data_IF_639008344817
#
_entry.id   IF_639008344817
#
_cell.length_a   1.000
_cell.length_b   1.000
_cell.length_c   1.000
_cell.angle_alpha   90.00
_cell.angle_beta   90.00
_cell.angle_gamma   90.00
#
_symmetry.space_group_name_H-M   'P 1'
#
loop_
_entity.id
_entity.type
_entity.pdbx_description
1 polymer ?
#
# COMPACT_ATOMS: atom_id res chain seq x y z
N UNK A 1 0.08 26.46 -18.05
CA UNK A 1 -0.39 24.98 -17.72
C UNK A 1 -1.80 24.87 -18.11
N UNK A 2 -2.21 23.74 -19.17
CA UNK A 2 -3.42 23.68 -19.19
C UNK A 2 -4.50 23.45 -18.27
N UNK A 3 -5.81 23.96 -18.65
CA UNK A 3 -6.91 23.73 -17.67
C UNK A 3 -7.11 22.68 -17.85
N UNK A 4 -8.48 22.04 -17.23
CA UNK A 4 -8.70 20.68 -16.96
C UNK A 4 -9.79 20.13 -17.74
N UNK A 5 -9.98 21.66 -18.08
CA UNK A 5 -11.25 21.30 -19.87
C UNK A 5 -10.05 20.83 -20.67
N UNK A 6 -9.12 21.76 -20.90
CA UNK A 6 -7.88 21.39 -22.03
C UNK A 6 -7.55 20.25 -21.87
N UNK A 7 -7.20 19.54 -21.01
CA UNK A 7 -6.63 18.28 -20.29
C UNK A 7 -7.88 17.11 -20.88
N UNK A 8 -9.02 17.53 -20.57
CA UNK A 8 -10.07 16.35 -20.90
C UNK A 8 -10.39 16.72 -22.60
N UNK A 9 -10.45 17.85 -23.14
CA UNK A 9 -9.84 17.73 -24.79
C UNK A 9 -8.79 17.00 -25.22
N UNK A 10 -7.51 17.00 -24.80
CA UNK A 10 -6.71 16.31 -25.08
C UNK A 10 -6.42 14.88 -24.89
N UNK A 11 -7.42 14.38 -23.73
CA UNK A 11 -7.60 13.13 -23.31
C UNK A 11 -8.35 12.26 -24.15
N UNK A 12 -8.89 12.93 -24.74
CA UNK A 12 -10.34 12.64 -25.88
C UNK A 12 -9.64 12.68 -27.44
N UNK A 13 -8.55 13.26 -27.70
CA UNK A 13 -8.47 13.41 -29.03
C UNK A 13 -7.28 11.84 -28.87
N UNK A 14 -6.75 11.39 -27.65
CA UNK A 14 -5.84 10.10 -28.00
C UNK A 14 -6.90 9.34 -27.62
N UNK A 15 -8.12 9.00 -27.07
CA UNK A 15 -8.85 7.82 -27.19
C UNK A 15 -9.29 7.62 -28.78
N UNK A 16 -9.46 8.62 -29.53
CA UNK A 16 -10.32 9.03 -30.82
C UNK A 16 -9.14 8.61 -31.47
N UNK A 17 -8.15 8.42 -31.36
CA UNK A 17 -6.95 8.16 -32.55
C UNK A 17 -6.93 6.79 -33.10
N UNK A 18 -7.51 6.31 -33.70
CA UNK A 18 -7.36 4.57 -34.14
C UNK A 18 -6.29 4.11 -34.59
N UNK A 19 -5.50 4.86 -34.70
CA UNK A 19 -3.89 4.40 -35.13
C UNK A 19 -3.73 3.24 -34.15
N UNK A 20 -3.54 2.06 -35.22
CA UNK A 20 -3.16 0.38 -34.13
C UNK A 20 -1.61 0.77 -33.82
N UNK A 21 -1.40 -0.32 -32.45
CA UNK A 21 0.05 -0.26 -32.08
C UNK A 21 0.94 -1.25 -33.26
N UNK A 22 2.07 -0.81 -33.26
CA UNK A 22 3.20 -1.00 -34.10
C UNK A 22 3.48 -1.93 -33.60
N UNK A 23 4.05 -3.04 -34.53
CA UNK A 23 4.58 -4.37 -34.29
C UNK A 23 5.51 -4.57 -32.65
N UNK A 24 4.87 -5.34 -31.46
CA UNK A 24 5.54 -5.43 -30.61
C UNK A 24 5.14 -4.38 -29.51
N UNK A 25 4.65 -2.75 -29.87
CA UNK A 25 4.20 -1.53 -29.07
C UNK A 25 3.00 -2.27 -27.94
N UNK A 26 2.35 -2.84 -28.00
CA UNK A 26 1.31 -3.25 -27.39
C UNK A 26 1.37 -3.41 -26.05
N UNK A 27 2.59 -4.12 -26.00
CA UNK A 27 3.03 -4.89 -24.80
C UNK A 27 5.16 -4.51 -24.24
N UNK A 28 4.81 -3.08 -25.00
CA UNK A 28 6.39 -2.36 -24.37
C UNK A 28 6.40 -2.39 -23.24
N UNK A 29 5.47 -2.25 -22.40
CA UNK A 29 5.60 -1.82 -20.98
C UNK A 29 6.18 -3.12 -20.18
N UNK A 30 5.45 -4.56 -20.41
CA UNK A 30 6.06 -5.49 -20.09
C UNK A 30 7.31 -5.78 -19.76
N UNK A 31 8.56 -4.85 -20.16
CA UNK A 31 9.99 -4.97 -19.94
C UNK A 31 10.25 -4.46 -19.06
N UNK A 32 9.30 -3.56 -18.55
CA UNK A 32 9.30 -2.73 -17.08
C UNK A 32 8.06 -3.01 -15.67
N UNK A 33 7.76 -4.48 -15.80
CA UNK A 33 7.04 -5.95 -15.13
C UNK A 33 7.88 -6.88 -14.67
N UNK A 34 8.62 -7.18 -15.57
CA UNK A 34 9.88 -8.29 -15.28
C UNK A 34 11.30 -8.25 -14.68
N UNK A 35 12.19 -8.85 -14.56
CA UNK A 35 13.54 -9.25 -13.42
C UNK A 35 13.97 -7.78 -14.32
N UNK A 36 14.90 -6.99 -13.44
CA UNK A 36 15.12 -6.03 -13.18
C UNK A 36 16.46 -6.01 -14.31
N UNK A 37 17.24 -6.90 -14.05
CA UNK A 37 18.69 -7.12 -14.74
C UNK A 37 18.44 -7.28 -16.44
N UNK A 38 17.47 -8.43 -16.95
CA UNK A 38 17.36 -8.21 -18.47
C UNK A 38 16.52 -7.46 -18.73
N UNK A 39 16.05 -6.30 -18.36
CA UNK A 39 15.77 -5.00 -18.32
C UNK A 39 16.47 -3.75 -18.75
N UNK A 40 17.47 -4.00 -17.46
CA UNK A 40 18.73 -3.12 -17.76
C UNK A 40 19.72 -3.19 -18.93
N UNK A 41 19.60 -4.67 -19.44
CA UNK A 41 20.54 -4.96 -20.23
C UNK A 41 19.66 -4.58 -21.92
N UNK A 42 18.46 -4.88 -22.49
CA UNK A 42 17.59 -4.60 -23.29
C UNK A 42 17.48 -3.17 -23.10
N UNK A 43 17.00 -2.18 -21.97
CA UNK A 43 17.08 -1.05 -22.28
C UNK A 43 18.82 -0.51 -22.80
N UNK A 44 19.65 -1.10 -22.55
CA UNK A 44 21.20 -0.18 -22.49
C UNK A 44 21.77 -0.47 -23.90
N UNK A 45 20.72 -1.31 -24.86
CA UNK A 45 21.30 -2.24 -26.08
C UNK A 45 20.56 -1.41 -26.73
N UNK A 46 19.02 -1.48 -26.54
CA UNK A 46 17.73 -1.12 -27.44
C UNK A 46 17.39 0.24 -27.31
N UNK A 47 17.69 0.99 -25.99
CA UNK A 47 16.80 2.19 -25.86
C UNK A 47 17.69 3.47 -25.65
N UNK A 48 19.05 3.36 -25.78
CA UNK A 48 20.52 3.70 -25.19
C UNK A 48 20.48 5.02 -26.52
N UNK A 49 20.04 4.72 -27.51
CA UNK A 49 20.25 5.84 -29.04
C UNK A 49 18.94 5.55 -29.80
N UNK A 50 18.86 6.72 -30.85
CA UNK A 50 17.62 6.36 -31.77
C UNK A 50 16.64 7.00 -31.63
N UNK A 51 15.57 6.57 -32.10
CA UNK A 51 13.91 6.46 -31.81
C UNK A 51 13.42 6.38 -30.68
N UNK A 52 14.18 5.01 -29.81
CA UNK A 52 13.52 4.96 -28.94
C UNK A 52 14.15 5.58 -27.62
N UNK A 53 15.72 6.10 -27.68
CA UNK A 53 15.84 7.01 -26.71
C UNK A 53 15.79 8.24 -26.74
N UNK A 54 15.10 9.11 -28.07
CA UNK A 54 14.28 10.29 -27.48
C UNK A 54 12.43 9.27 -26.76
N UNK A 55 11.88 8.05 -27.32
CA UNK A 55 10.54 8.02 -26.88
C UNK A 55 10.59 7.95 -25.09
N UNK A 56 11.94 7.24 -24.65
CA UNK A 56 12.03 6.45 -23.53
C UNK A 56 12.39 7.91 -22.95
N UNK A 57 13.21 8.85 -23.01
CA UNK A 57 13.89 10.29 -22.81
C UNK A 57 12.48 11.05 -22.70
N UNK A 58 11.34 10.95 -22.96
CA UNK A 58 10.08 11.78 -22.93
C UNK A 58 9.30 10.84 -21.71
N UNK A 59 9.36 9.87 -21.71
CA UNK A 59 8.34 9.19 -20.11
C UNK A 59 9.34 9.36 -19.24
N UNK A 60 10.37 9.14 -19.42
CA UNK A 60 11.57 9.46 -17.87
C UNK A 60 11.16 11.32 -17.38
N UNK A 61 10.81 11.93 -18.05
CA UNK A 61 10.61 13.19 -18.10
C UNK A 61 9.34 13.94 -18.07
N UNK A 62 8.58 12.96 -18.45
CA UNK A 62 7.30 13.35 -18.06
C UNK A 62 7.18 13.40 -16.67
N UNK A 63 6.18 14.42 -15.76
CA UNK A 63 5.68 14.78 -14.88
C UNK A 63 4.80 12.92 -14.14
N UNK A 64 3.90 12.74 -14.61
CA UNK A 64 3.45 11.12 -14.01
C UNK A 64 3.12 10.53 -15.09
N UNK A 65 2.81 9.42 -15.16
CA UNK A 65 2.06 8.64 -16.38
C UNK A 65 0.24 8.57 -15.65
N UNK A 66 -0.29 8.60 -17.08
CA UNK A 66 -2.03 8.44 -16.91
C UNK A 66 -1.67 7.59 -17.68
N UNK A 67 -2.88 6.01 -16.54
CA UNK A 67 -3.34 4.93 -17.96
C UNK A 67 -4.78 5.09 -17.86
N UNK A 68 -5.15 4.77 -19.06
CA UNK A 68 -6.77 4.36 -19.41
C UNK A 68 -6.82 2.94 -19.90
N UNK A 69 -7.01 2.70 -18.72
CA UNK A 69 -7.27 0.92 -18.68
C UNK A 69 -8.85 0.68 -19.16
N UNK A 70 -9.17 -0.24 -19.59
CA UNK A 70 -10.36 -0.66 -20.35
C UNK A 70 -11.24 -1.54 -19.74
N UNK A 71 -10.61 -1.75 -19.01
CA UNK A 71 -11.43 -2.45 -17.45
C UNK A 71 -11.71 -1.93 -16.68
N UNK A 72 -13.29 -2.30 -16.32
CA UNK A 72 -14.17 -1.49 -15.17
C UNK A 72 -13.78 -2.25 -13.81
N UNK A 73 -13.26 -1.91 -13.14
CA UNK A 73 -12.96 -1.86 -11.78
C UNK A 73 -13.50 -1.20 -10.98
N UNK A 74 -13.84 -1.79 -9.80
CA UNK A 74 -14.27 -0.58 -8.38
C UNK A 74 -15.11 -1.49 -7.41
N UNK A 75 -15.73 -0.64 -6.32
CA UNK A 75 -16.08 -1.24 -4.99
C UNK A 75 -17.36 -1.82 -5.27
N UNK A 76 -18.42 -1.46 -5.99
CA UNK A 76 -19.64 -1.52 -6.04
C UNK A 76 -20.09 -2.86 -6.93
N UNK A 77 -21.26 -3.80 -6.71
CA UNK A 77 -21.52 -4.94 -7.57
C UNK A 77 -22.08 -6.20 -7.20
N UNK A 78 -22.62 -7.37 -7.59
CA UNK A 78 -22.46 -8.19 -7.13
C UNK A 78 -21.90 -8.63 -5.61
N UNK A 79 -20.62 -8.84 -6.16
CA UNK A 79 -19.64 -9.04 -5.26
C UNK A 79 -19.04 -7.97 -4.83
N UNK A 80 -19.34 -7.45 -3.75
CA UNK A 80 -17.94 -6.38 -3.02
C UNK A 80 -16.92 -6.78 -2.41
N UNK A 81 -17.06 -7.22 -2.00
CA UNK A 81 -15.43 -8.27 -1.04
C UNK A 81 -14.83 -8.74 -2.46
N UNK A 82 -14.96 -9.41 -3.68
CA UNK A 82 -14.02 -9.71 -4.30
C UNK A 82 -13.77 -8.76 -5.96
N UNK A 83 -14.64 -7.73 -5.65
CA UNK A 83 -14.45 -6.58 -6.62
C UNK A 83 -13.35 -5.33 -5.60
N UNK A 84 -13.31 -5.84 -4.27
CA UNK A 84 -12.41 -4.42 -4.16
C UNK A 84 -11.04 -5.41 -4.14
N UNK A 85 -10.74 -6.54 -3.78
CA UNK A 85 -9.52 -7.31 -3.93
C UNK A 85 -8.60 -7.78 -5.46
N UNK A 86 -9.88 -8.07 -6.43
CA UNK A 86 -9.60 -7.60 -8.01
C UNK A 86 -9.01 -6.00 -8.40
N UNK A 87 -9.84 -5.17 -7.90
CA UNK A 87 -9.86 -3.98 -8.03
C UNK A 87 -8.20 -3.18 -7.44
N UNK A 88 -8.00 -3.93 -6.41
CA UNK A 88 -6.40 -3.53 -5.83
C UNK A 88 -5.00 -4.26 -6.44
N UNK A 89 -5.80 -5.50 -6.75
CA UNK A 89 -4.59 -6.32 -7.73
C UNK A 89 -4.27 -5.71 -8.89
N UNK A 90 -5.50 -5.36 -9.35
CA UNK A 90 -5.02 -4.27 -11.06
C UNK A 90 -4.67 -3.12 -10.83
N UNK A 91 -4.95 -2.02 -9.65
CA UNK A 91 -3.68 -1.30 -8.98
C UNK A 91 -2.29 -1.93 -9.06
N UNK A 92 -1.91 -2.86 -8.73
CA UNK A 92 -0.89 -3.34 -8.19
C UNK A 92 -0.36 -3.71 -9.34
N UNK A 93 -0.51 -4.15 -10.21
CA UNK A 93 -0.09 -4.77 -11.61
C UNK A 93 -0.63 -4.84 -12.65
N UNK A 94 -1.96 -4.45 -12.82
CA UNK A 94 -2.66 -4.15 -14.15
C UNK A 94 -2.58 -5.42 -14.92
N UNK A 95 -2.70 -5.37 -16.11
CA UNK A 95 -2.64 -6.80 -17.39
C UNK A 95 -1.14 -7.06 -17.34
N UNK A 96 0.45 -6.44 -16.86
CA UNK A 96 1.50 -6.48 -16.31
C UNK A 96 1.80 -6.27 -17.72
N UNK A 97 1.78 -5.51 -18.33
CA UNK A 97 2.10 -5.34 -20.03
C UNK A 97 1.87 -3.43 -20.33
N UNK A 98 0.58 -3.15 -19.53
CA UNK A 98 -0.09 -1.33 -19.65
C UNK A 98 0.15 -0.71 -18.95
N UNK A 99 0.99 -0.63 -18.15
CA UNK A 99 1.67 0.74 -17.41
C UNK A 99 3.16 0.54 -17.50
N UNK A 100 3.66 1.63 -16.98
CA UNK A 100 5.43 1.73 -16.78
C UNK A 100 5.81 1.96 -15.19
N UNK A 101 6.04 0.77 -15.09
CA UNK A 101 6.61 0.11 -13.99
C UNK A 101 8.04 1.20 -13.22
N UNK A 102 8.41 1.47 -13.83
CA UNK A 102 9.37 2.80 -13.79
C UNK A 102 9.30 3.98 -13.51
N UNK A 103 8.41 4.11 -13.78
CA UNK A 103 7.85 5.90 -13.30
C UNK A 103 7.36 6.06 -12.05
N UNK A 104 7.70 7.13 -11.63
CA UNK A 104 7.78 7.45 -10.08
C UNK A 104 6.23 7.07 -9.36
N UNK A 105 5.53 7.47 -10.17
CA UNK A 105 3.78 7.21 -10.10
C UNK A 105 2.88 6.91 -11.80
N UNK A 106 1.90 6.68 -11.84
CA UNK A 106 1.09 6.46 -12.62
C UNK A 106 -0.47 6.68 -11.54
N UNK A 107 -1.35 7.42 -12.71
CA UNK A 107 -2.66 7.16 -12.22
C UNK A 107 -3.36 6.38 -13.08
N UNK A 108 -4.18 5.33 -12.65
CA UNK A 108 -4.83 4.38 -13.53
C UNK A 108 -6.42 4.96 -13.32
N UNK A 109 -6.81 4.90 -14.65
CA UNK A 109 -8.21 5.49 -14.89
C UNK A 109 -9.17 4.78 -15.55
N UNK A 110 -9.75 3.54 -14.80
CA UNK A 110 -10.59 2.77 -15.67
C UNK A 110 -12.01 3.31 -16.56
N UNK A 111 -12.79 2.06 -17.36
CA UNK A 111 -13.21 2.96 -18.01
C UNK A 111 -14.50 3.39 -17.57
N UNK A 112 -15.04 2.94 -16.43
CA UNK A 112 -16.40 2.88 -15.48
C UNK A 112 -15.65 4.19 -14.86
N UNK A 113 -14.96 5.37 -15.00
CA UNK A 113 -14.45 6.47 -14.20
C UNK A 113 -13.47 6.15 -12.67
N UNK A 114 -13.41 4.73 -12.19
CA UNK A 114 -12.80 4.50 -11.07
C UNK A 114 -11.51 4.83 -11.49
N UNK A 115 -10.37 5.01 -10.50
CA UNK A 115 -9.05 5.67 -10.55
C UNK A 115 -8.42 5.29 -9.99
N UNK A 116 -6.92 5.17 -9.24
CA UNK A 116 -6.12 4.97 -7.92
C UNK A 116 -5.11 5.30 -8.40
N UNK A 117 -3.58 5.05 -8.02
CA UNK A 117 -2.81 5.25 -8.25
C UNK A 117 -1.66 4.06 -8.18
N UNK A 118 -0.89 3.49 -8.90
CA UNK A 118 0.20 2.72 -9.20
C UNK A 118 1.62 3.60 -8.81
N UNK A 119 2.71 3.04 -7.86
CA UNK A 119 3.95 4.03 -7.18
C UNK A 119 5.14 3.16 -7.30
N UNK A 120 6.28 3.70 -7.60
CA UNK A 120 7.51 3.28 -7.55
C UNK A 120 7.98 3.60 -6.37
N UNK A 121 8.20 2.64 -5.73
CA UNK A 121 8.87 2.68 -4.06
C UNK A 121 9.72 3.49 -3.99
N UNK A 122 10.98 3.26 -5.21
CA UNK A 122 12.69 3.99 -4.57
C UNK A 122 12.87 5.40 -4.44
N UNK A 123 11.78 5.77 -5.37
CA UNK A 123 11.08 7.45 -5.31
C UNK A 123 10.31 8.19 -4.03
N UNK A 124 9.23 7.52 -3.59
CA UNK A 124 8.81 7.80 -2.38
C UNK A 124 8.22 6.48 -1.44
N UNK A 125 8.17 6.78 0.06
CA UNK A 125 7.01 6.24 0.75
C UNK A 125 5.82 6.70 0.69
N UNK A 126 4.81 5.99 0.72
CA UNK A 126 3.28 5.93 1.20
C UNK A 126 2.91 7.08 1.61
N UNK A 127 3.01 7.98 2.59
CA UNK A 127 2.56 8.79 3.18
C UNK A 127 2.95 10.19 1.79
N UNK A 128 3.80 10.17 1.42
CA UNK A 128 4.02 10.97 -0.25
C UNK A 128 3.10 11.20 -0.99
N UNK A 129 2.53 9.92 -1.55
CA UNK A 129 1.91 9.52 -2.20
C UNK A 129 0.44 9.32 -1.73
N UNK A 130 0.16 9.07 -0.56
CA UNK A 130 -1.38 9.15 0.28
C UNK A 130 -1.64 10.41 -0.10
N UNK A 131 -0.47 11.64 0.50
CA UNK A 131 -1.07 13.26 0.29
C UNK A 131 -1.18 13.47 -0.43
N UNK A 132 -0.45 12.86 -2.16
CA UNK A 132 -0.92 13.66 -3.23
C UNK A 132 -2.15 13.34 -3.80
N UNK A 133 -2.67 12.37 -2.89
CA UNK A 133 -3.95 11.49 -3.81
C UNK A 133 -5.21 12.17 -3.57
N UNK A 134 -5.04 12.61 -1.55
CA UNK A 134 -6.18 12.60 -0.54
C UNK A 134 -5.97 14.14 -1.61
N UNK A 135 -5.27 15.12 -1.39
CA UNK A 135 -4.89 16.76 -2.20
C UNK A 135 -5.67 16.73 -3.33
N UNK A 136 -5.61 16.12 -4.29
CA UNK A 136 -5.75 15.45 -5.83
C UNK A 136 -8.07 15.36 -5.91
N UNK A 137 -7.98 14.31 -4.98
CA UNK A 137 -9.37 14.16 -4.94
C UNK A 137 -10.10 14.84 -4.16
N UNK A 138 -9.76 15.50 -3.10
CA UNK A 138 -10.68 16.35 -2.47
C UNK A 138 -10.05 18.15 -3.03
N UNK A 139 -9.68 18.57 -3.93
CA UNK A 139 -10.01 19.36 -4.83
C UNK A 139 -10.67 19.55 -5.93
N UNK A 140 -10.12 17.90 -6.96
CA UNK A 140 -11.17 17.46 -8.26
C UNK A 140 -12.60 17.75 -7.54
N UNK A 141 -13.24 17.26 -6.65
CA UNK A 141 -14.39 17.00 -6.10
C UNK A 141 -15.35 18.46 -5.07
N UNK A 142 -13.97 18.91 -5.32
CA UNK A 142 -14.93 20.21 -3.87
C UNK A 142 -14.57 21.71 -4.43
N UNK A 143 -13.22 21.72 -5.89
CA UNK A 143 -12.85 23.34 -5.90
C UNK A 143 -13.20 23.12 -7.31
N UNK A 144 -12.83 22.02 -8.38
CA UNK A 144 -12.82 22.44 -9.70
C UNK A 144 -14.56 21.94 -10.14
N UNK A 145 -14.54 21.13 -9.64
CA UNK A 145 -15.94 20.23 -10.12
C UNK A 145 -16.35 20.17 -11.56
N UNK A 146 -17.38 19.75 -12.44
CA UNK A 146 -17.80 19.44 -13.48
C UNK A 146 -19.22 20.19 -13.96
N UNK A 147 -19.44 20.45 -15.12
CA UNK A 147 -20.87 20.70 -15.46
C UNK A 147 -22.25 20.00 -15.69
N UNK A 148 -23.09 20.56 -15.62
CA UNK A 148 -24.46 19.31 -15.06
C UNK A 148 -24.19 18.02 -16.44
N UNK A 149 -23.21 18.07 -17.56
CA UNK A 149 -23.55 17.34 -18.39
C UNK A 149 -21.97 16.76 -18.62
N UNK A 150 -21.79 16.93 -16.69
CA UNK A 150 -20.22 15.70 -16.65
C UNK A 150 -18.88 16.10 -16.99
N UNK A 151 -18.42 16.89 -17.55
CA UNK A 151 -17.32 17.51 -18.48
C UNK A 151 -16.76 18.83 -17.33
N UNK A 152 -15.46 18.37 -17.36
CA UNK A 152 -14.40 19.78 -16.79
C UNK A 152 -14.96 21.34 -16.82
N UNK A 153 -14.86 22.43 -16.20
CA UNK A 153 -15.18 23.62 -16.61
C UNK A 153 -14.32 23.90 -17.06
N UNK A 154 -14.83 25.01 -18.10
CA UNK A 154 -13.70 25.94 -18.94
C UNK A 154 -13.97 25.95 -20.19
N UNK A 155 -13.25 26.21 -20.81
CA UNK A 155 -13.29 26.65 -22.51
C UNK A 155 -12.01 25.94 -22.75
N UNK A 156 -12.09 25.53 -24.20
CA UNK A 156 -10.83 24.80 -24.84
C UNK A 156 -10.32 25.63 -25.78
N UNK A 157 -9.18 26.11 -25.75
CA UNK A 157 -8.40 27.25 -26.67
C UNK A 157 -8.00 26.23 -27.93
N UNK A 158 -8.78 26.66 -29.02
CA UNK A 158 -8.54 25.23 -30.71
C UNK A 158 -7.42 25.66 -31.41
N UNK A 159 -5.76 26.43 -30.78
CA UNK A 159 -4.86 26.60 -30.93
C UNK A 159 -3.97 25.51 -30.56
N UNK A 160 -3.87 24.35 -29.27
CA UNK A 160 -3.78 23.61 -28.90
C UNK A 160 -3.07 22.60 -30.05
N UNK A 161 -1.68 22.41 -29.55
CA UNK A 161 -0.82 21.67 -30.62
C UNK A 161 -1.78 19.94 -30.25
N UNK A 162 -1.31 18.96 -31.32
CA UNK A 162 -2.40 17.67 -30.73
C UNK A 162 -0.79 16.85 -29.71
N UNK A 163 -1.43 16.40 -29.15
CA UNK A 163 -1.10 14.99 -28.22
C UNK A 163 0.26 14.40 -29.53
N UNK A 164 1.24 14.30 -28.70
CA UNK A 164 2.69 13.26 -29.65
C UNK A 164 2.49 11.98 -29.59
N UNK A 165 2.13 11.43 -30.15
CA UNK A 165 2.63 9.81 -30.34
C UNK A 165 4.17 9.44 -30.18
N UNK A 166 4.24 8.66 -29.28
CA UNK A 166 5.70 8.15 -28.96
C UNK A 166 5.79 6.93 -29.96
N UNK A 167 6.87 7.38 -30.80
CA UNK A 167 7.43 6.29 -31.58
C UNK A 167 8.43 5.18 -31.13
N UNK A 168 8.65 3.74 -31.61
CA UNK A 168 9.82 2.73 -31.51
C UNK A 168 10.02 1.77 -32.41
N UNK A 169 11.25 1.46 -32.34
CA UNK A 169 11.60 0.52 -33.25
C UNK A 169 11.64 -0.61 -32.67
N UNK A 170 10.96 -1.43 -32.59
CA UNK A 170 10.90 -2.68 -32.18
C UNK A 170 11.53 -4.10 -32.70
N UNK A 171 12.83 -4.33 -32.56
CA UNK A 171 13.25 -5.14 -33.14
C UNK A 171 12.89 -6.91 -32.89
N UNK A 172 12.83 -8.06 -33.73
CA UNK A 172 12.26 -8.95 -33.01
C UNK A 172 12.98 -9.67 -31.66
N UNK A 173 14.26 -9.15 -31.77
CA UNK A 173 14.69 -9.72 -30.40
C UNK A 173 14.10 -8.87 -29.08
N UNK A 174 13.44 -7.57 -29.51
CA UNK A 174 13.22 -7.05 -28.23
C UNK A 174 11.80 -7.51 -27.87
N UNK A 175 11.00 -8.19 -29.14
CA UNK A 175 9.41 -8.60 -28.76
C UNK A 175 10.00 -9.67 -28.36
N UNK A 176 10.96 -10.44 -28.05
CA UNK A 176 11.01 -12.18 -27.61
C UNK A 176 11.34 -11.72 -26.06
N UNK A 177 12.19 -10.52 -25.31
CA UNK A 177 12.50 -10.23 -24.29
C UNK A 177 10.95 -9.35 -23.80
N UNK A 178 10.57 -8.61 -24.32
CA UNK A 178 8.76 -8.34 -23.57
C UNK A 178 7.85 -9.72 -23.48
N UNK A 179 7.92 -10.55 -24.71
CA UNK A 179 7.19 -11.91 -23.87
C UNK A 179 7.88 -13.09 -23.30
N UNK A 180 9.16 -12.93 -23.21
CA UNK A 180 9.81 -13.41 -21.47
C UNK A 180 9.27 -12.27 -20.29
N UNK A 181 9.90 -11.12 -20.43
CA UNK A 181 9.09 -10.51 -19.03
C UNK A 181 7.95 -10.71 -18.79
N UNK A 182 6.99 -10.88 -19.90
CA UNK A 182 5.45 -10.57 -19.82
C UNK A 182 5.19 -12.09 -19.03
N UNK A 183 5.98 -13.03 -19.30
CA UNK A 183 5.31 -13.99 -18.91
C UNK A 183 5.88 -14.13 -17.29
N UNK A 184 7.01 -13.34 -17.02
CA UNK A 184 7.55 -13.62 -15.34
C UNK A 184 6.58 -12.62 -14.90
N UNK A 185 6.42 -11.42 -15.40
CA UNK A 185 5.47 -10.67 -14.90
C UNK A 185 4.08 -11.38 -14.47
N UNK A 186 3.74 -12.11 -15.39
CA UNK A 186 2.08 -12.66 -15.50
C UNK A 186 2.27 -13.87 -14.25
N UNK A 187 3.35 -14.85 -14.42
CA UNK A 187 3.35 -15.96 -13.43
C UNK A 187 3.83 -14.98 -11.97
N UNK A 188 3.97 -13.82 -11.59
CA UNK A 188 4.61 -13.15 -9.92
C UNK A 188 2.94 -12.55 -9.96
N UNK A 189 2.27 -11.76 -10.66
CA UNK A 189 0.80 -11.36 -10.50
C UNK A 189 -0.29 -12.26 -10.31
N UNK A 190 0.13 -13.56 -11.02
CA UNK A 190 -1.18 -14.68 -10.47
C UNK A 190 -0.94 -15.56 -9.35
N UNK A 191 0.11 -14.98 -8.56
CA UNK A 191 0.78 -15.68 -7.61
C UNK A 191 0.44 -15.27 -6.26
N UNK A 192 0.12 -13.70 -6.69
CA UNK A 192 -0.81 -13.14 -5.76
C UNK A 192 -1.81 -13.03 -4.85
N UNK A 193 -1.81 -13.57 -3.77
CA UNK A 193 -3.41 -13.38 -2.95
C UNK A 193 -3.82 -11.97 -2.48
N UNK A 194 -4.46 -11.89 -2.43
CA UNK A 194 -4.98 -10.30 -1.74
C UNK A 194 -6.50 -10.31 -1.46
N UNK A 195 -6.25 -9.50 -0.09
CA UNK A 195 -8.18 -9.43 0.58
C UNK A 195 -7.89 -8.06 1.00
N UNK A 196 -9.24 -7.33 0.45
CA UNK A 196 -9.18 -5.71 1.35
C UNK A 196 -10.50 -5.91 1.87
N UNK A 197 -10.67 -5.01 2.88
CA UNK A 197 -11.61 -4.96 3.70
C UNK A 197 -11.41 -3.89 4.72
N UNK A 198 -12.58 -3.23 5.10
CA UNK A 198 -12.72 -2.23 5.63
C UNK A 198 -13.75 -2.23 7.35
N UNK A 199 -12.77 -2.87 8.40
CA UNK A 199 -13.15 -2.91 9.79
C UNK A 199 -14.21 -1.62 9.97
N UNK A 200 -15.38 -1.94 10.56
CA UNK A 200 -16.06 -0.48 10.86
C UNK A 200 -16.71 -1.06 11.98
N UNK A 201 -16.61 -2.19 13.02
CA UNK A 201 -17.05 -2.34 14.45
C UNK A 201 -16.37 -1.33 15.30
N UNK A 202 -15.18 -0.42 15.00
CA UNK A 202 -14.95 0.44 15.95
C UNK A 202 -13.60 1.02 15.49
N UNK A 203 -13.20 2.10 15.22
CA UNK A 203 -11.94 2.52 14.80
C UNK A 203 -11.45 3.33 16.19
N UNK A 204 -10.18 3.95 15.96
CA UNK A 204 -9.54 5.02 16.69
C UNK A 204 -9.97 5.49 17.59
N UNK A 205 -11.50 5.56 17.60
CA UNK A 205 -12.28 6.63 18.36
C UNK A 205 -12.62 5.58 19.74
N UNK A 206 -12.64 4.64 19.48
CA UNK A 206 -12.94 3.37 20.88
C UNK A 206 -11.42 3.14 21.38
N UNK A 207 -10.30 2.72 20.46
CA UNK A 207 -9.22 2.25 20.86
C UNK A 207 -8.24 3.72 21.67
N UNK A 208 -8.71 4.90 21.77
CA UNK A 208 -8.44 5.77 22.87
C UNK A 208 -8.88 6.07 23.88
N UNK A 209 -10.56 6.04 23.92
CA UNK A 209 -11.31 5.94 25.37
C UNK A 209 -10.45 4.54 26.06
N UNK A 210 -10.01 3.82 25.71
CA UNK A 210 -8.95 3.00 26.61
C UNK A 210 -7.54 3.76 27.09
N UNK A 211 -7.15 4.58 26.35
CA UNK A 211 -6.08 6.09 26.41
C UNK A 211 -4.86 4.48 26.41
N UNK A 212 -4.85 4.26 24.76
CA UNK A 212 -4.03 3.40 24.17
C UNK A 212 -4.05 3.93 23.34
N UNK A 213 -2.44 4.16 22.42
CA UNK A 213 -1.99 4.29 21.02
C UNK A 213 -2.95 3.05 20.04
N UNK A 214 -3.62 4.40 19.19
CA UNK A 214 -4.42 2.90 18.02
C UNK A 214 -3.41 2.06 17.36
N UNK A 215 -2.29 3.01 16.97
CA UNK A 215 -1.11 2.05 16.18
C UNK A 215 -0.68 0.94 16.76
N UNK A 216 0.01 0.87 18.26
CA UNK A 216 0.22 -0.19 19.09
C UNK A 216 -0.80 -0.95 19.40
N UNK A 217 -2.22 -0.72 19.51
CA UNK A 217 -3.07 -1.65 19.94
C UNK A 217 -3.59 -2.65 18.13
N UNK A 218 -3.28 -2.06 16.87
CA UNK A 218 -3.44 -3.02 15.81
C UNK A 218 -2.03 -3.46 15.77
N UNK A 219 -1.07 -2.98 16.06
CA UNK A 219 0.16 -3.66 15.87
C UNK A 219 0.25 -4.97 16.77
N UNK A 220 -0.53 -4.97 17.46
CA UNK A 220 -0.56 -6.20 18.76
C UNK A 220 -1.91 -7.42 18.14
N UNK A 221 -2.48 -6.36 17.68
CA UNK A 221 -3.83 -7.05 17.15
C UNK A 221 -3.32 -8.18 15.98
N UNK A 222 -2.68 -7.62 15.24
CA UNK A 222 -1.63 -8.38 13.78
C UNK A 222 -1.16 -9.62 14.84
N UNK A 223 0.34 -9.09 15.93
CA UNK A 223 0.26 -10.11 16.54
C UNK A 223 -0.25 -11.32 16.70
N UNK A 224 -1.09 -11.42 17.48
CA UNK A 224 -2.81 -12.06 18.30
C UNK A 224 -2.71 -12.85 16.82
N UNK A 225 -3.18 -11.62 15.75
CA UNK A 225 -4.15 -12.64 14.39
C UNK A 225 -2.80 -13.80 13.84
N UNK A 226 -1.55 -13.37 13.57
CA UNK A 226 -0.40 -13.79 13.17
C UNK A 226 -0.18 -15.24 14.03
N UNK A 227 0.05 -15.14 15.15
CA UNK A 227 -0.17 -16.43 16.26
C UNK A 227 -1.51 -17.46 16.42
N UNK A 228 -2.25 -16.89 15.90
CA UNK A 228 -3.32 -17.37 16.01
C UNK A 228 -3.86 -18.18 14.30
N UNK A 229 -2.89 -17.80 13.39
CA UNK A 229 -3.16 -18.08 11.72
C UNK A 229 -1.71 -19.48 11.88
N UNK A 230 -0.91 -18.59 11.89
CA UNK A 230 0.49 -19.68 12.03
C UNK A 230 1.19 -20.58 13.02
N UNK A 231 0.46 -20.10 14.24
CA UNK A 231 1.11 -21.04 15.86
C UNK A 231 2.23 -20.73 15.95
N UNK A 232 2.68 -19.53 15.56
CA UNK A 232 4.14 -19.19 15.74
C UNK A 232 4.34 -17.77 15.98
N UNK A 233 5.53 -17.40 16.37
CA UNK A 233 5.62 -15.70 15.98
C UNK A 233 6.67 -15.61 14.75
N UNK A 234 6.77 -14.31 14.53
CA UNK A 234 8.18 -14.07 13.40
C UNK A 234 8.76 -12.91 13.22
N UNK A 235 9.34 -12.44 12.65
CA UNK A 235 9.99 -11.16 12.73
C UNK A 235 8.59 -10.62 11.85
N UNK A 236 8.89 -9.45 12.18
CA UNK A 236 7.62 -8.47 12.23
C UNK A 236 8.76 -6.88 11.43
N UNK A 237 8.01 -6.63 10.64
CA UNK A 237 8.80 -5.33 10.15
C UNK A 237 7.18 -4.06 10.01
N UNK A 238 7.80 -3.08 10.76
CA UNK A 238 6.76 -1.85 10.81
C UNK A 238 7.78 -0.63 9.97
N UNK A 239 7.06 -0.06 9.12
CA UNK A 239 7.66 0.96 8.98
C UNK A 239 7.44 2.03 9.73
N UNK A 240 8.55 2.95 10.35
CA UNK A 240 8.54 4.16 10.81
C UNK A 240 9.30 5.02 10.05
N UNK A 241 8.84 6.36 10.21
CA UNK A 241 9.50 7.93 9.03
C UNK A 241 10.16 8.01 10.17
N UNK A 242 11.23 8.85 9.60
CA UNK A 242 12.50 9.25 10.01
C UNK A 242 12.68 11.15 9.43
N UNK A 243 11.57 11.34 8.79
CA UNK A 243 11.63 12.68 8.52
C UNK A 243 11.72 13.92 9.76
N UNK A 244 12.12 13.67 10.79
CA UNK A 244 12.76 14.22 11.11
C UNK A 244 14.43 14.52 11.17
N UNK A 245 14.64 14.11 10.39
CA UNK A 245 16.44 13.88 9.51
C UNK A 245 16.21 14.55 8.09
N UNK A 246 17.04 15.66 7.70
CA UNK A 246 17.61 15.56 6.25
C UNK A 246 17.29 14.47 5.86
N UNK A 247 16.79 14.37 4.61
CA UNK A 247 16.20 12.83 3.70
C UNK A 247 15.81 11.99 3.99
N UNK A 248 15.33 11.88 5.46
CA UNK A 248 14.96 11.06 5.90
C UNK A 248 13.72 10.07 5.50
N UNK A 249 14.22 9.23 5.16
CA UNK A 249 13.03 7.96 4.77
C UNK A 249 12.27 7.11 5.69
N UNK A 250 12.72 5.87 6.30
CA UNK A 250 12.35 5.12 7.16
C UNK A 250 13.25 4.39 7.96
N UNK A 251 13.02 4.07 9.33
CA UNK A 251 13.62 2.61 9.78
C UNK A 251 12.33 1.76 10.13
N UNK A 252 12.96 0.43 10.49
CA UNK A 252 12.26 -0.63 10.96
C UNK A 252 11.96 -0.33 12.72
N UNK A 253 10.42 -0.76 12.55
CA UNK A 253 9.98 -0.85 14.29
C UNK A 253 9.67 -2.90 14.29
N UNK A 254 10.55 -3.25 14.70
CA UNK A 254 10.24 -4.75 15.90
C UNK A 254 9.15 -4.91 15.78
N UNK A 255 7.95 -5.21 15.48
CA UNK A 255 6.69 -5.35 16.51
C UNK A 255 6.71 -6.40 17.19
N UNK A 256 7.24 -7.59 16.53
CA UNK A 256 7.11 -8.64 17.30
C UNK A 256 8.25 -8.67 18.53
N UNK A 257 7.88 -8.54 19.67
CA UNK A 257 8.73 -7.80 20.89
C UNK A 257 8.05 -9.00 21.84
N UNK A 258 9.16 -9.58 22.78
CA UNK A 258 8.87 -10.33 24.13
C UNK A 258 7.84 -10.10 24.66
N UNK A 259 7.58 -8.96 25.37
CA UNK A 259 6.60 -7.81 25.78
C UNK A 259 5.07 -8.65 25.11
N UNK A 260 4.99 -8.25 23.68
CA UNK A 260 3.76 -8.47 23.08
C UNK A 260 3.61 -10.41 22.90
N UNK A 261 4.69 -11.29 22.63
CA UNK A 261 4.45 -12.32 22.78
C UNK A 261 3.74 -13.08 23.77
N UNK A 262 4.63 -12.43 25.00
CA UNK A 262 4.13 -12.85 26.23
C UNK A 262 2.58 -12.59 26.22
N UNK A 263 2.14 -11.64 26.45
CA UNK A 263 0.76 -11.03 25.78
C UNK A 263 -0.13 -12.29 25.38
N UNK A 264 0.52 -12.50 23.88
CA UNK A 264 -0.33 -13.23 22.94
C UNK A 264 -0.76 -14.53 23.53
N UNK A 265 0.58 -15.52 24.20
CA UNK A 265 0.05 -16.33 24.82
C UNK A 265 -0.65 -16.34 25.70
N UNK A 266 -1.35 -15.15 26.62
CA UNK A 266 -1.08 -15.53 27.61
C UNK A 266 -3.12 -14.99 27.32
N UNK A 267 -3.22 -14.58 26.70
CA UNK A 267 -4.53 -14.35 26.01
C UNK A 267 -5.44 -15.60 25.32
N UNK A 268 -4.40 -16.61 24.16
CA UNK A 268 -4.08 -17.98 23.88
C UNK A 268 -4.46 -18.68 24.76
N UNK A 269 -3.74 -18.88 26.14
CA UNK A 269 -3.92 -19.98 27.06
C UNK A 269 -4.96 -19.72 28.06
N UNK A 270 -5.84 -18.90 27.68
CA UNK A 270 -7.55 -18.50 28.99
C UNK A 270 -6.74 -17.99 29.86
N UNK A 271 -5.42 -16.91 30.38
CA UNK A 271 -5.58 -16.76 31.11
C UNK A 271 -6.31 -15.12 31.84
N UNK A 272 -6.17 -14.97 33.12
CA UNK A 272 -7.39 -14.10 33.28
C UNK A 272 -7.34 -12.65 33.35
N UNK A 273 -8.62 -11.95 32.56
CA UNK A 273 -8.70 -10.71 32.22
C UNK A 273 -7.82 -9.59 32.86
N UNK A 274 -7.48 -9.19 34.09
CA UNK A 274 -6.32 -8.93 34.62
C UNK A 274 -4.98 -8.45 34.31
N UNK A 275 -4.71 -9.86 33.97
CA UNK A 275 -3.62 -10.44 33.62
C UNK A 275 -3.12 -10.25 32.34
N UNK A 276 -4.24 -10.30 31.51
CA UNK A 276 -4.02 -10.12 30.27
C UNK A 276 -3.90 -8.92 29.95
N UNK A 277 -4.78 -7.90 30.82
CA UNK A 277 -5.18 -6.20 30.42
C UNK A 277 -3.03 -5.89 30.97
N UNK A 278 -2.56 -6.13 32.00
CA UNK A 278 -1.71 -5.93 32.49
C UNK A 278 -0.28 -6.41 30.95
N UNK A 279 -0.29 -7.24 30.78
CA UNK A 279 0.64 -8.12 29.92
C UNK A 279 0.48 -7.09 28.91
N UNK A 280 -0.86 -6.74 27.90
CA UNK A 280 -1.29 -5.42 26.90
C UNK A 280 -0.50 -4.02 27.04
N UNK A 281 -0.60 -3.67 28.57
CA UNK A 281 -0.21 -2.48 28.78
C UNK A 281 1.62 -2.67 28.21
N UNK A 282 2.05 -3.68 28.67
CA UNK A 282 3.23 -3.55 29.13
C UNK A 282 3.75 -3.40 27.24
N UNK A 283 2.91 -4.32 26.69
CA UNK A 283 3.56 -4.49 25.48
C UNK A 283 3.09 -3.57 24.79
N UNK A 284 2.06 -2.77 24.72
CA UNK A 284 1.99 -1.78 24.16
C UNK A 284 2.90 -0.54 24.56
N UNK A 285 3.16 -0.31 25.82
CA UNK A 285 4.31 0.88 26.09
C UNK A 285 5.83 0.51 25.29
N UNK A 286 5.85 -1.04 25.13
CA UNK A 286 7.24 -1.49 24.37
C UNK A 286 7.02 -1.06 23.16
N UNK A 287 5.87 -0.92 22.43
CA UNK A 287 5.75 -0.72 21.03
C UNK A 287 6.07 0.65 20.70
N UNK A 288 4.83 1.58 21.46
CA UNK A 288 5.68 3.15 21.36
C UNK A 288 6.98 3.32 21.83
N UNK A 289 7.62 2.88 22.82
CA UNK A 289 8.98 2.85 22.84
C UNK A 289 9.94 2.81 21.64
N UNK A 290 9.61 1.43 20.78
CA UNK A 290 10.55 0.75 19.91
C UNK A 290 10.12 2.30 19.09
N UNK A 291 8.78 2.41 18.59
CA UNK A 291 8.72 3.34 17.27
C UNK A 291 8.91 4.49 17.49
N UNK A 292 8.58 5.52 18.96
CA UNK A 292 9.83 6.17 19.41
C UNK A 292 11.24 6.19 18.86
N UNK A 293 12.00 5.05 19.34
CA UNK A 293 13.31 5.01 18.85
C UNK A 293 13.24 4.68 17.44
N UNK A 294 12.62 4.44 16.62
CA UNK A 294 12.72 4.45 15.29
C UNK A 294 12.68 5.87 14.41
N UNK A 295 11.63 6.51 14.95
CA UNK A 295 11.46 7.90 14.38
C UNK A 295 12.52 8.68 14.65
N UNK A 296 12.97 8.61 16.07
CA UNK A 296 14.12 9.53 16.37
C UNK A 296 15.50 9.38 16.11
N UNK A 297 15.75 7.91 15.02
CA UNK A 297 16.98 7.45 14.42
C UNK A 297 17.91 6.35 15.45
N UNK A 298 16.96 6.07 16.19
CA UNK A 298 17.97 5.39 17.29
C UNK A 298 16.90 3.70 17.46
N UNK A 299 16.58 3.69 16.11
CA UNK A 299 16.57 2.19 15.05
C UNK A 299 17.83 1.18 15.17
N UNK A 300 17.42 0.16 15.19
CA UNK A 300 18.82 -0.57 14.81
C UNK A 300 18.94 -1.19 13.29
N UNK A 301 18.33 -1.45 12.94
CA UNK A 301 18.00 -2.18 10.90
C UNK A 301 18.56 -1.10 10.39
N UNK A 302 18.71 0.31 10.10
CA UNK A 302 19.43 0.64 9.18
C UNK A 302 20.82 1.11 9.54
N UNK A 303 20.74 0.81 11.02
CA UNK A 303 22.41 1.00 10.91
C UNK A 303 23.08 -0.16 10.88
N UNK A 304 22.21 -1.71 10.99
CA UNK A 304 23.20 -3.13 10.79
C UNK A 304 22.87 -2.85 9.30
N UNK A 305 22.21 -2.14 8.75
CA UNK A 305 22.47 -2.61 7.02
C UNK A 305 23.37 -1.58 6.50
N UNK A 306 23.59 -0.01 6.92
CA UNK A 306 25.30 0.21 6.99
C UNK A 306 26.56 -0.20 7.44
N UNK A 307 26.25 -1.43 8.02
CA UNK A 307 27.51 -1.72 8.80
C UNK A 307 27.85 -2.79 7.69
N UNK A 308 26.93 -3.56 7.33
CA UNK A 308 27.03 -4.82 6.04
C UNK A 308 27.39 -3.86 4.56
N UNK A 309 26.92 -2.75 4.31
CA UNK A 309 27.61 -2.27 3.44
C UNK A 309 28.90 -1.79 3.16
N UNK A 310 29.38 -1.61 4.25
CA UNK A 310 30.88 -1.27 4.98
C UNK A 310 31.87 -2.15 4.74
N UNK A 311 30.89 -3.53 5.29
CA UNK A 311 31.87 -4.84 5.99
C UNK A 311 32.06 -5.21 4.00
N UNK A 312 31.34 -5.42 3.34
CA UNK A 312 31.59 -5.72 1.28
C UNK A 312 32.32 -4.68 0.99
N UNK A 313 32.53 -3.72 0.98
CA UNK A 313 33.40 -2.77 0.47
C UNK A 313 34.26 -2.51 1.44
N UNK A 314 35.06 -3.38 2.30
CA UNK A 314 35.99 -3.79 3.00
C UNK A 314 36.78 -4.85 2.94
N UNK A 315 35.70 -5.87 2.06
CA UNK A 315 36.20 -7.25 2.06
C UNK A 315 35.90 -8.37 3.54
N UNK A 316 35.67 -7.71 4.05
CA UNK A 316 35.10 -8.11 5.70
C UNK A 316 34.33 -8.91 5.69
N UNK A 317 34.49 -10.25 6.43
CA UNK A 317 33.25 -11.08 5.99
C UNK A 317 32.94 -10.76 7.62
N UNK A 318 31.38 -10.94 8.15
CA UNK A 318 30.96 -10.75 9.41
C UNK A 318 29.91 -12.05 8.96
N UNK A 319 30.18 -13.38 10.16
CA UNK A 319 28.80 -14.10 10.62
C UNK A 319 27.49 -13.69 10.81
N UNK A 320 27.41 -12.20 11.94
CA UNK A 320 26.66 -12.14 12.64
C UNK A 320 25.73 -11.10 11.83
N UNK A 321 26.40 -10.40 10.93
CA UNK A 321 25.79 -9.77 9.32
C UNK A 321 25.08 -10.67 8.35
N UNK A 322 25.88 -11.43 7.92
CA UNK A 322 24.97 -12.58 7.31
C UNK A 322 23.73 -13.17 7.89
N UNK A 323 23.73 -13.80 9.23
CA UNK A 323 22.71 -14.34 9.58
C UNK A 323 21.76 -13.38 10.19
N UNK A 324 21.66 -12.04 10.44
CA UNK A 324 20.70 -11.43 10.72
C UNK A 324 20.13 -10.70 9.79
N UNK A 325 20.70 -10.36 8.78
CA UNK A 325 19.86 -10.17 7.48
C UNK A 325 19.42 -11.02 5.97
N UNK A 326 19.69 -12.34 6.67
CA UNK A 326 19.59 -13.47 6.27
C UNK A 326 17.98 -13.81 6.43
N UNK A 327 17.43 -13.31 7.61
CA UNK A 327 16.36 -13.81 8.40
C UNK A 327 14.82 -12.74 7.86
N UNK A 328 13.80 -13.77 7.19
CA UNK A 328 12.84 -13.25 6.17
C UNK A 328 11.93 -12.52 7.34
N UNK A 329 11.27 -10.99 6.62
CA UNK A 329 10.43 -10.64 7.61
C UNK A 329 9.02 -11.04 7.22
N UNK A 330 8.53 -12.06 7.74
CA UNK A 330 7.42 -12.86 7.45
C UNK A 330 6.22 -12.17 7.53
N UNK A 331 6.22 -11.05 8.50
CA UNK A 331 4.74 -9.85 8.38
C UNK A 331 5.53 -8.52 8.06
N UNK A 332 5.36 -7.80 6.85
CA UNK A 332 5.63 -6.73 6.87
C UNK A 332 4.69 -5.70 7.13
N UNK A 333 4.67 -4.72 7.69
CA UNK A 333 3.43 -3.65 7.77
C UNK A 333 3.74 -2.46 7.70
N UNK A 334 2.54 -1.38 7.35
CA UNK A 334 3.14 -0.31 7.23
C UNK A 334 1.41 0.58 7.37
N UNK A 335 1.69 1.36 8.36
CA UNK A 335 0.69 2.55 8.17
C UNK A 335 0.70 3.55 7.30
N UNK A 336 -0.43 3.74 6.63
CA UNK A 336 -0.48 4.68 5.89
C UNK A 336 -1.48 6.12 6.57
N UNK A 337 -0.51 7.22 7.01
CA UNK A 337 -1.76 8.45 7.39
C UNK A 337 -2.37 8.94 6.69
N UNK A 338 -3.68 9.09 7.29
CA UNK A 338 -4.66 9.88 6.13
C UNK A 338 -5.13 11.17 6.82
N UNK A 339 -5.08 12.06 5.63
CA UNK A 339 -5.56 13.84 6.28
C UNK A 339 -6.32 14.37 5.67
N UNK A 340 -7.69 12.97 4.88
CA UNK A 340 -8.69 13.51 4.46
C UNK A 340 -9.46 14.17 5.46
N UNK A 341 -9.85 14.24 6.72
CA UNK A 341 -10.15 14.78 7.96
C UNK A 341 -10.10 16.51 7.44
N UNK A 342 -9.07 16.41 7.62
CA UNK A 342 -8.47 18.44 7.34
C UNK A 342 -9.66 18.76 5.60
N UNK A 343 -9.55 18.00 4.74
CA UNK A 343 -9.81 18.51 3.65
C UNK A 343 -11.45 18.68 2.94
N UNK A 344 -12.22 17.64 3.55
CA UNK A 344 -13.73 17.48 3.61
C UNK A 344 -14.43 16.66 4.49
N UNK A 345 -15.58 16.59 4.58
CA UNK A 345 -16.39 16.07 5.81
C UNK A 345 -16.12 14.66 5.60
N UNK A 346 -15.95 13.64 5.60
CA UNK A 346 -16.04 12.74 5.60
C UNK A 346 -17.55 11.70 5.82
N UNK A 347 -18.31 12.36 7.13
CA UNK A 347 -19.27 12.10 7.50
C UNK A 347 -20.21 12.25 6.13
N UNK A 348 -20.50 13.37 5.62
CA UNK A 348 -21.57 14.27 4.73
C UNK A 348 -21.06 13.50 3.22
N UNK A 349 -19.72 13.10 2.79
CA UNK A 349 -18.77 12.53 1.99
C UNK A 349 -18.25 11.42 1.74
N UNK A 350 -19.26 10.24 2.35
CA UNK A 350 -18.13 9.19 2.32
C UNK A 350 -17.99 8.11 1.07
N UNK A 351 -18.67 8.53 -0.20
CA UNK A 351 -18.23 8.24 -1.30
C UNK A 351 -16.45 8.92 -1.99
N UNK A 352 -15.96 9.75 -1.50
CA UNK A 352 -14.87 10.50 -2.14
C UNK A 352 -13.33 9.85 -0.17
N UNK A 353 -14.08 8.55 0.59
CA UNK A 353 -12.90 8.28 1.25
C UNK A 353 -12.27 7.05 0.47
N UNK A 354 -11.00 7.12 0.51
CA UNK A 354 -10.34 6.66 -0.14
C UNK A 354 -9.67 5.13 0.88
N UNK A 355 -9.27 3.87 0.11
CA UNK A 355 -9.53 2.61 0.62
C UNK A 355 -7.53 2.27 1.70
N UNK A 356 -7.25 3.77 0.77
CA UNK A 356 -5.92 3.73 1.36
C UNK A 356 -5.20 2.21 -0.18
N UNK A 357 -3.79 2.21 0.34
CA UNK A 357 -3.04 1.75 -0.69
C UNK A 357 -2.09 0.37 -0.56
N UNK A 358 -1.92 -0.95 -0.64
CA UNK A 358 -1.48 -2.23 -0.23
C UNK A 358 0.05 -2.50 -1.33
N UNK A 359 0.55 -3.44 -0.82
CA UNK A 359 2.15 -4.19 -1.33
C UNK A 359 1.87 -5.54 -1.35
N UNK A 360 2.47 -5.94 -2.23
CA UNK A 360 2.76 -7.67 -2.21
C UNK A 360 3.87 -8.06 -0.36
N UNK A 361 3.47 -9.25 -0.17
CA UNK A 361 4.57 -10.08 0.38
C UNK A 361 6.00 -9.87 0.39
N UNK A 362 6.85 -9.40 1.06
CA UNK A 362 8.92 -9.23 1.19
C UNK A 362 9.04 -10.64 1.37
N UNK A 363 8.46 -11.38 1.90
CA UNK A 363 8.98 -13.17 1.56
C UNK A 363 8.22 -13.77 1.11
N UNK A 364 8.20 -15.05 0.30
CA UNK A 364 7.27 -15.80 -0.13
C UNK A 364 6.19 -16.79 0.26
N UNK A 365 7.03 -16.75 2.31
CA UNK A 365 6.26 -17.80 3.05
C UNK A 365 5.30 -16.73 4.00
N UNK A 366 5.23 -15.56 3.62
CA UNK A 366 4.73 -14.35 4.74
C UNK A 366 3.75 -13.55 4.37
N UNK A 367 3.39 -12.46 4.68
CA UNK A 367 2.08 -11.75 4.56
C UNK A 367 2.70 -10.08 4.68
N UNK A 368 2.07 -9.14 3.61
CA UNK A 368 2.06 -8.10 3.39
C UNK A 368 0.66 -7.21 3.87
N UNK A 369 0.36 -6.24 4.93
CA UNK A 369 -0.64 -5.74 5.37
C UNK A 369 -0.01 -4.15 5.43
N UNK A 370 -0.74 -3.69 4.74
CA UNK A 370 -1.32 -2.15 4.92
C UNK A 370 -2.57 -1.67 5.42
N UNK A 371 -2.55 -0.78 6.67
CA UNK A 371 -3.78 -0.25 6.96
C UNK A 371 -3.86 1.13 7.54
N UNK A 372 -4.91 1.99 6.74
CA UNK A 372 -5.33 3.08 7.39
C UNK A 372 -6.09 3.36 8.29
N UNK A 373 -6.36 4.17 9.27
CA UNK A 373 -7.36 4.90 10.28
C UNK A 373 -8.21 6.01 9.73
N UNK A 374 -9.58 5.49 9.38
CA UNK A 374 -10.08 6.35 8.57
C UNK A 374 -11.82 6.87 9.88
N UNK A 375 -11.47 8.45 9.98
CA UNK A 375 -12.13 8.78 10.62
C UNK A 375 -12.02 8.58 12.66
N UNK A 376 -13.31 8.25 12.90
CA UNK A 376 -13.01 7.44 14.45
C UNK A 376 -13.38 6.03 14.33
N UNK A 377 -13.91 5.80 13.05
CA UNK A 377 -14.56 4.69 13.39
C UNK A 377 -14.66 3.40 12.53
N UNK A 378 -13.48 3.60 11.79
CA UNK A 378 -13.12 2.28 10.67
C UNK A 378 -11.35 2.64 10.42
N UNK A 379 -11.17 1.12 10.13
CA UNK A 379 -9.72 0.98 10.19
C UNK A 379 -9.84 -0.07 8.52
N UNK A 380 -9.35 0.58 7.57
CA UNK A 380 -9.28 -0.27 6.45
C UNK A 380 -7.47 -1.13 6.02
N UNK A 381 -7.89 -2.57 5.81
CA UNK A 381 -6.57 -3.20 5.62
C UNK A 381 -6.55 -3.45 4.01
N UNK A 382 -5.19 -3.65 3.87
CA UNK A 382 -4.71 -4.79 2.82
C UNK A 382 -4.00 -5.49 2.88
N UNK A 383 -4.12 -6.78 2.68
CA UNK A 383 -3.74 -7.94 3.07
C UNK A 383 -3.15 -8.51 1.60
N UNK A 384 -2.21 -9.40 1.96
CA UNK A 384 -1.40 -10.04 0.75
C UNK A 384 -0.51 -11.21 0.91
N UNK A 385 -0.40 -12.15 0.26
CA UNK A 385 0.08 -12.74 0.12
C UNK A 385 0.73 -13.77 -1.01
N UNK A 386 1.16 -15.04 -1.07
CA UNK A 386 1.37 -15.83 -2.13
C UNK A 386 0.34 -17.02 -1.98
N UNK A 387 -0.16 -17.65 -3.37
CA UNK A 387 -0.87 -18.88 -3.29
C UNK A 387 -0.25 -19.84 -3.35
N UNK A 388 1.48 -19.78 -3.98
CA UNK A 388 2.40 -20.74 -4.03
C UNK A 388 2.88 -21.77 -2.17
N UNK A 389 2.51 -20.36 -1.32
CA UNK A 389 2.63 -20.97 0.23
C UNK A 389 1.33 -21.26 0.29
N UNK A 390 0.73 -22.58 0.61
CA UNK A 390 -0.36 -23.00 1.03
C UNK A 390 -0.35 -22.82 2.22
N UNK A 391 0.71 -22.45 3.47
CA UNK A 391 0.07 -21.75 5.01
C UNK A 391 -0.06 -20.59 4.50
N UNK A 392 -0.18 -19.44 3.97
CA UNK A 392 -1.03 -18.49 3.95
C UNK A 392 -1.80 -18.04 3.25
N UNK A 393 -3.31 -17.34 3.63
CA UNK A 393 -4.42 -17.21 2.98
C UNK A 393 -4.47 -15.65 3.58
N UNK A 394 -4.70 -14.98 2.42
CA UNK A 394 -5.01 -13.50 2.60
C UNK A 394 -6.54 -13.44 3.60
N UNK A 395 -7.68 -14.06 3.09
CA UNK A 395 -8.79 -14.13 3.60
C UNK A 395 -9.09 -14.34 5.17
N UNK A 396 -8.34 -15.74 5.30
CA UNK A 396 -8.19 -15.82 6.63
C UNK A 396 -7.67 -15.63 7.58
N UNK A 397 -6.34 -14.68 6.85
CA UNK A 397 -5.64 -13.90 7.83
C UNK A 397 -6.28 -12.76 8.25
N UNK A 398 -6.93 -12.28 6.84
CA UNK A 398 -8.29 -10.87 7.26
C UNK A 398 -9.21 -11.17 8.24
N UNK A 399 -9.75 -12.36 8.36
CA UNK A 399 -10.40 -12.83 9.30
C UNK A 399 -9.80 -13.04 10.33
N UNK A 400 -8.80 -13.53 10.98
CA UNK A 400 -8.15 -13.33 12.22
C UNK A 400 -7.96 -12.09 12.45
N UNK A 401 -7.49 -10.86 11.50
CA UNK A 401 -7.02 -9.70 11.98
C UNK A 401 -8.50 -9.02 12.90
N UNK A 402 -9.35 -9.35 12.08
CA UNK A 402 -10.79 -9.08 12.61
C UNK A 402 -11.33 -9.06 14.00
N UNK A 403 -11.33 -10.62 14.28
CA UNK A 403 -11.22 -11.23 15.39
C UNK A 403 -10.36 -10.66 16.26
N UNK A 404 -9.16 -10.65 16.21
CA UNK A 404 -8.00 -10.43 17.04
C UNK A 404 -8.48 -9.03 17.42
N UNK A 405 -9.22 -7.78 17.18
CA UNK A 405 -9.45 -6.76 17.10
C UNK A 405 -10.66 -6.76 18.00
N UNK A 406 -11.72 -7.33 17.94
CA UNK A 406 -12.59 -7.56 18.73
C UNK A 406 -12.44 -8.40 20.03
N UNK A 407 -11.17 -9.04 20.03
CA UNK A 407 -11.18 -9.83 21.18
C UNK A 407 -10.53 -8.99 21.99
N UNK A 408 -9.16 -8.02 21.28
CA UNK A 408 -8.64 -7.40 22.28
C UNK A 408 -9.59 -6.27 23.16
N UNK A 409 -10.44 -5.41 21.94
CA UNK A 409 -11.15 -4.69 22.83
C UNK A 409 -12.15 -5.52 23.97
N UNK A 410 -12.47 -6.67 23.86
CA UNK A 410 -13.19 -7.28 24.70
C UNK A 410 -12.33 -7.56 26.25
N UNK A 411 -11.27 -8.01 25.76
CA UNK A 411 -9.86 -8.06 26.89
C UNK A 411 -9.50 -6.84 27.63
N UNK A 412 -9.92 -5.83 27.08
CA UNK A 412 -9.35 -4.03 27.35
C UNK A 412 -10.63 -3.24 28.15
N UNK A 413 -11.62 -4.29 28.08
CA UNK A 413 -13.17 -3.20 28.42
C UNK A 413 -13.74 -3.57 29.40
N UNK A 414 -13.24 -2.94 30.88
CA UNK A 414 -13.39 -3.67 31.90
C UNK A 414 -15.39 -4.20 32.10
N UNK A 415 -15.49 -5.03 32.82
CA UNK A 415 -16.62 -5.76 33.49
C UNK A 415 -17.38 -4.42 33.60
N UNK A 416 -18.37 -4.33 33.11
CA UNK A 416 -19.88 -3.18 34.07
C UNK A 416 -19.72 -3.58 35.22
N UNK A 417 -19.29 -3.18 36.57
CA UNK A 417 -19.74 -3.53 37.82
C UNK A 417 -21.05 -3.17 37.70
N UNK A 418 -21.78 -4.05 38.12
CA UNK A 418 -23.64 -3.88 38.55
C UNK A 418 -24.28 -2.76 39.14
N UNK A 419 -22.77 -2.10 40.21
CA UNK A 419 -23.21 -1.04 40.99
C UNK A 419 -23.56 0.31 40.11
N UNK A 420 -23.36 0.26 38.96
CA UNK A 420 -23.97 1.56 38.51
C UNK A 420 -25.56 2.21 38.53
N UNK A 421 -26.09 1.08 38.45
CA UNK A 421 -27.40 1.14 38.54
C UNK A 421 -28.11 1.81 39.89
N UNK A 422 -27.60 1.74 41.16
CA UNK A 422 -27.82 1.44 42.32
C UNK A 422 -27.70 3.53 42.80
N UNK A 423 -27.09 4.34 42.15
CA UNK A 423 -26.52 5.52 41.81
C UNK A 423 -27.71 6.12 41.27
N UNK A 424 -28.63 6.18 39.90
CA UNK A 424 -29.23 6.74 39.72
C UNK A 424 -30.63 6.57 40.54
N UNK A 425 -30.80 5.50 41.32
CA UNK A 425 -32.12 5.76 42.02
C UNK A 425 -32.36 6.52 43.64
N UNK A 426 -31.18 7.59 43.38
CA UNK A 426 -30.90 8.62 44.71
C UNK A 426 -31.11 9.79 44.13
N UNK A 427 -31.40 9.83 43.16
CA UNK A 427 -31.79 10.95 42.89
C UNK A 427 -32.83 11.51 41.93
N UNK A 428 -33.83 10.92 42.61
CA UNK A 428 -35.62 10.91 41.79
C UNK A 428 -36.06 11.15 43.51
#
# INVERSE_FOLDING_TARGET
>A
LLSPREIEYQIQRILDDPSPPGPGEDRLGALTAGNRVPWCAVRKQYFSSGVNKRSLDCIERAAFFVTLDDEEQGMMGEDPVGNLDRYAKSLLHGKCYDRWFDKSFSVVVYKNGKNGLNAEHSWADAPTVAHLWEFTLATDAFQLGYTEDGHCKGEVEHSLPPPQRLTWDIPVEVQEQVSISLSVAQALADDVDCHVFPFRDFGKGRIKKLKISPDAFIQLALQLAYYRDRKTFCLTYEASMTRLFREGRTETVRSCSNEGCAFVKAVESGEGPEHCRRLFRLAAEKHQNLYRLAMTGSGIDRHLFCLYVVSKYLGVESPFLTEVLSEPWRLSTSQTPVQQLELFDMKNHPDFISLGGGFGPVADDGYGVSYIIVGEDMINYHVSCKHSFSETDSHRFGAQISRALLDLLSVLTPAKTENSQAQDKKQQ
#
